data_IF_230102661675
#
_entry.id   IF_230102661675
#
_cell.length_a   1.000
_cell.length_b   1.000
_cell.length_c   1.000
_cell.angle_alpha   90.00
_cell.angle_beta   90.00
_cell.angle_gamma   90.00
#
_symmetry.space_group_name_H-M   'P 1'
#
loop_
_entity.id
_entity.type
_entity.pdbx_description
1 polymer ?
#
# COMPACT_ATOMS: atom_id res chain seq x y z
N UNK A 1 -15.99 9.27 3.64
CA UNK A 1 -14.60 9.92 4.29
C UNK A 1 -14.13 8.68 5.20
N UNK A 2 -14.55 9.11 6.30
CA UNK A 2 -13.79 8.43 7.49
C UNK A 2 -14.35 6.86 7.66
N UNK A 3 -15.04 6.12 6.80
CA UNK A 3 -15.33 4.89 6.15
C UNK A 3 -13.99 4.17 5.52
N UNK A 4 -13.59 5.25 4.33
CA UNK A 4 -12.27 5.11 3.25
C UNK A 4 -11.42 5.05 4.02
N UNK A 5 -10.96 6.41 4.76
CA UNK A 5 -9.72 6.19 5.57
C UNK A 5 -9.58 4.59 6.15
N UNK A 6 -10.50 4.26 7.09
CA UNK A 6 -10.21 2.69 7.71
C UNK A 6 -9.83 1.39 7.33
N UNK A 7 -10.70 1.57 5.55
CA UNK A 7 -10.97 0.56 4.82
C UNK A 7 -8.96 0.45 4.08
N UNK A 8 -8.52 1.66 3.86
CA UNK A 8 -7.06 1.80 3.59
C UNK A 8 -6.27 1.21 4.38
N UNK A 9 -6.49 2.07 6.02
CA UNK A 9 -5.63 1.51 6.94
C UNK A 9 -5.64 0.13 7.23
N UNK A 10 -6.89 -0.66 7.05
CA UNK A 10 -7.42 -1.91 7.59
C UNK A 10 -6.78 -3.16 6.32
N UNK A 11 -6.84 -2.79 4.98
CA UNK A 11 -5.90 -3.14 3.95
C UNK A 11 -4.58 -3.31 3.94
N UNK A 12 -3.66 -1.87 4.25
CA UNK A 12 -2.34 -2.30 4.60
C UNK A 12 -1.78 -2.44 6.01
N UNK A 13 -2.35 -2.27 6.91
CA UNK A 13 -2.33 -2.77 8.52
C UNK A 13 -2.36 -4.33 8.59
N UNK A 14 -3.37 -4.96 8.44
CA UNK A 14 -3.82 -6.33 7.96
C UNK A 14 -3.95 -7.02 7.08
N UNK A 15 -3.80 -6.18 5.68
CA UNK A 15 -3.86 -7.16 4.41
C UNK A 15 -2.30 -7.55 4.23
N UNK A 16 -1.76 -6.25 4.43
CA UNK A 16 -0.35 -6.50 3.51
C UNK A 16 0.76 -6.83 4.76
N UNK A 17 0.93 -5.74 5.91
CA UNK A 17 2.08 -5.61 6.62
C UNK A 17 2.41 -7.05 7.62
N UNK A 18 1.07 -7.43 7.92
CA UNK A 18 1.60 -8.74 8.55
C UNK A 18 2.56 -9.80 7.92
N UNK A 19 1.95 -9.90 6.57
CA UNK A 19 2.61 -10.91 5.82
C UNK A 19 4.64 -10.81 5.37
N UNK A 20 4.78 -9.59 5.83
CA UNK A 20 6.02 -9.00 5.39
C UNK A 20 6.42 -8.85 6.87
N UNK A 21 6.08 -9.23 8.27
CA UNK A 21 6.53 -9.12 9.24
C UNK A 21 7.85 -10.02 9.59
N UNK A 22 8.86 -9.48 10.20
CA UNK A 22 10.28 -9.69 10.33
C UNK A 22 10.24 -11.43 10.75
N UNK A 23 9.44 -11.34 11.70
CA UNK A 23 8.76 -12.71 12.08
C UNK A 23 8.46 -14.08 11.43
N UNK A 24 7.16 -13.56 10.55
CA UNK A 24 7.16 -14.02 9.53
C UNK A 24 8.14 -14.89 8.47
N UNK A 25 9.02 -13.71 8.18
CA UNK A 25 9.71 -13.69 6.83
C UNK A 25 11.03 -14.57 7.75
N UNK A 26 10.83 -14.70 9.09
CA UNK A 26 12.44 -15.42 9.48
C UNK A 26 11.60 -17.04 9.35
N UNK A 27 10.59 -17.71 9.44
CA UNK A 27 9.68 -18.79 9.40
C UNK A 27 9.51 -19.08 8.21
N UNK A 28 9.53 -18.20 6.77
CA UNK A 28 9.43 -18.58 5.32
C UNK A 28 11.09 -19.06 5.19
N UNK A 29 11.83 -18.05 5.79
CA UNK A 29 13.27 -18.62 5.62
C UNK A 29 13.94 -18.06 3.92
N UNK A 30 14.52 -19.19 3.56
CA UNK A 30 15.24 -18.80 1.98
C UNK A 30 14.27 -18.09 0.94
N UNK A 31 13.30 -18.18 0.66
CA UNK A 31 12.31 -17.53 0.22
C UNK A 31 11.30 -16.27 0.78
N UNK A 32 11.99 -15.75 1.61
CA UNK A 32 11.36 -14.68 2.31
C UNK A 32 11.33 -13.50 0.90
N UNK A 33 12.33 -13.15 0.19
CA UNK A 33 12.33 -11.59 -0.17
C UNK A 33 11.26 -11.83 -1.07
N UNK A 34 11.03 -13.48 -2.36
CA UNK A 34 9.84 -13.82 -3.22
C UNK A 34 8.75 -13.57 -2.22
N UNK A 35 8.57 -13.90 -0.72
CA UNK A 35 7.04 -14.40 -0.58
C UNK A 35 6.28 -12.46 -0.03
N UNK A 36 7.35 -11.92 0.15
CA UNK A 36 7.46 -10.33 0.97
C UNK A 36 7.16 -9.87 -0.45
N UNK A 37 7.50 -9.92 -1.83
CA UNK A 37 7.66 -9.07 -2.86
C UNK A 37 6.35 -9.82 -3.38
N UNK A 38 5.71 -10.83 -3.30
CA UNK A 38 4.42 -11.37 -3.97
C UNK A 38 3.42 -10.73 -3.01
N UNK A 39 3.43 -10.77 -1.63
CA UNK A 39 2.44 -9.82 -1.05
C UNK A 39 2.32 -8.35 -0.98
N UNK A 40 3.83 -7.87 -1.45
CA UNK A 40 4.04 -6.32 -1.30
C UNK A 40 2.90 -5.94 -2.81
N UNK A 41 3.23 -6.47 -3.83
CA UNK A 41 2.72 -6.46 -5.39
C UNK A 41 1.49 -6.48 -5.53
N UNK A 42 0.33 -7.61 -4.72
CA UNK A 42 -0.53 -7.70 -4.60
C UNK A 42 -1.82 -7.16 -3.98
N UNK A 43 -0.91 -6.61 -2.80
CA UNK A 43 -1.19 -5.71 -1.63
C UNK A 43 -1.49 -4.40 -2.60
N UNK A 44 -0.52 -3.97 -2.81
CA UNK A 44 -0.32 -2.77 -3.51
C UNK A 44 -1.57 -2.36 -4.94
N UNK A 45 -1.39 -3.49 -6.02
CA UNK A 45 -2.60 -3.37 -6.74
C UNK A 45 -3.87 -3.22 -6.51
N UNK A 46 -4.13 -4.17 -5.14
CA UNK A 46 -5.56 -4.04 -4.81
C UNK A 46 -5.21 -2.57 -4.36
N UNK A 47 -4.71 -1.72 -3.16
CA UNK A 47 -5.19 -0.33 -2.56
C UNK A 47 -5.09 0.17 -4.20
N UNK A 48 -3.84 0.77 -4.98
CA UNK A 48 -4.33 1.05 -6.01
C UNK A 48 -5.59 1.19 -6.69
N UNK A 49 -6.28 0.52 -6.73
CA UNK A 49 -8.06 0.42 -7.31
C UNK A 49 -9.15 1.06 -6.33
N UNK A 50 -8.41 1.07 -4.81
CA UNK A 50 -9.40 1.52 -4.23
C UNK A 50 -8.73 3.09 -4.20
N UNK A 51 -7.32 3.38 -4.29
CA UNK A 51 -6.99 4.89 -4.17
C UNK A 51 -7.64 5.83 -5.55
N UNK A 52 -7.91 5.05 -6.96
CA UNK A 52 -8.59 5.56 -7.62
C UNK A 52 -9.70 5.71 -7.36
N UNK A 53 -10.84 5.68 -6.32
CA UNK A 53 -12.03 6.08 -6.05
C UNK A 53 -11.96 7.18 -4.62
N UNK A 54 -10.76 6.93 -4.24
CA UNK A 54 -10.75 7.71 -3.07
C UNK A 54 -9.69 8.81 -2.94
N UNK A 55 -8.98 9.00 -4.08
CA UNK A 55 -7.70 9.77 -4.16
C UNK A 55 -7.90 11.09 -4.31
N UNK A 56 -7.23 12.36 -3.54
CA UNK A 56 -7.30 13.24 -4.27
C UNK A 56 -5.96 13.98 -4.47
N UNK A 57 -5.22 15.35 -3.59
CA UNK A 57 -3.99 15.55 -3.31
C UNK A 57 -3.44 14.32 -2.02
N UNK A 58 -4.20 13.78 -1.09
CA UNK A 58 -3.72 12.50 -0.21
C UNK A 58 -4.69 11.55 -0.56
N UNK A 59 -4.06 10.14 0.31
CA UNK A 59 -5.35 8.95 -0.19
C UNK A 59 -6.81 9.17 -0.26
N UNK A 60 -6.83 10.16 1.42
CA UNK A 60 -8.90 10.46 0.90
C UNK A 60 -8.58 11.83 0.40
N UNK A 61 -8.80 12.54 -0.43
CA UNK A 61 -9.47 14.00 -0.75
C UNK A 61 -8.23 14.66 -0.56
N UNK A 62 -7.86 16.15 0.13
CA UNK A 62 -7.01 16.67 -0.18
C UNK A 62 -6.40 17.03 1.68
N UNK A 63 -6.92 16.50 2.50
CA UNK A 63 -6.59 16.55 3.46
C UNK A 63 -5.59 15.87 4.33
N UNK A 64 -4.37 15.52 4.65
CA UNK A 64 -3.56 14.18 5.42
C UNK A 64 -4.94 13.89 6.44
N UNK A 65 -4.22 12.33 6.43
CA UNK A 65 -5.61 11.31 7.03
C UNK A 65 -4.79 10.05 7.76
N UNK A 66 -5.02 9.10 8.14
CA UNK A 66 -4.79 8.22 9.10
C UNK A 66 -4.28 7.07 7.71
N UNK A 67 -4.84 7.32 6.67
CA UNK A 67 -4.63 6.49 5.68
C UNK A 67 -2.87 6.69 5.07
N UNK A 68 -2.64 8.02 4.98
CA UNK A 68 -1.32 8.51 4.33
C UNK A 68 -0.28 7.91 5.37
N UNK A 69 -0.70 7.92 6.95
CA UNK A 69 0.26 7.53 7.93
C UNK A 69 0.40 5.96 7.78
N UNK A 70 -0.31 5.44 7.42
CA UNK A 70 -0.09 3.63 6.95
C UNK A 70 0.61 3.52 5.71
N UNK A 71 0.15 4.24 5.03
CA UNK A 71 0.44 4.37 3.63
C UNK A 71 2.78 4.36 3.38
N UNK A 72 2.64 5.42 3.48
CA UNK A 72 4.29 5.87 3.99
C UNK A 72 5.47 4.85 4.55
N UNK A 73 4.91 4.36 5.78
CA UNK A 73 5.99 3.42 5.97
C UNK A 73 6.04 1.98 5.29
N UNK A 74 4.73 2.04 4.50
CA UNK A 74 4.63 0.76 4.14
C UNK A 74 5.19 0.40 2.30
N UNK A 75 5.23 2.10 2.17
CA UNK A 75 5.64 2.19 1.04
C UNK A 75 7.66 2.09 1.06
N UNK A 76 7.94 2.72 1.73
CA UNK A 76 9.53 2.34 2.51
C UNK A 76 9.48 0.79 2.45
N UNK A 77 8.96 -0.01 3.37
CA UNK A 77 9.18 -0.88 3.17
C UNK A 77 9.17 -1.86 1.88
N UNK A 78 8.50 -1.91 1.02
CA UNK A 78 8.32 -2.28 -0.44
C UNK A 78 9.61 -1.70 -0.93
N UNK A 79 9.96 -0.72 -1.13
CA UNK A 79 11.55 0.37 -1.68
C UNK A 79 12.44 -0.74 -1.59
N UNK A 80 12.27 -0.91 -0.20
CA UNK A 80 13.47 -1.65 0.66
C UNK A 80 13.30 -3.53 -0.28
N UNK A 81 12.86 -4.31 -0.10
CA UNK A 81 12.29 -5.54 -0.12
C UNK A 81 12.22 -5.33 -2.32
N UNK A 82 11.56 -4.65 -3.05
CA UNK A 82 11.20 -5.19 -4.12
C UNK A 82 11.65 -4.45 -5.18
N UNK A 83 12.28 -2.91 -4.70
CA UNK A 83 12.58 -2.36 -6.09
C UNK A 83 11.52 -2.01 -6.74
N UNK A 84 10.13 -2.26 -6.27
CA UNK A 84 8.91 -2.31 -7.10
C UNK A 84 8.40 -0.47 -6.86
N UNK A 85 7.79 -0.16 -8.49
CA UNK A 85 7.55 0.94 -8.90
C UNK A 85 6.89 1.57 -7.97
N UNK A 86 7.20 3.26 -7.51
CA UNK A 86 6.49 3.94 -6.46
C UNK A 86 4.50 3.67 -6.99
N UNK A 87 3.75 3.78 -6.11
CA UNK A 87 2.56 4.51 -6.13
C UNK A 87 2.49 5.95 -6.09
N UNK A 88 2.63 6.27 -7.32
CA UNK A 88 2.82 8.47 -7.17
C UNK A 88 1.47 7.87 -7.21
N UNK A 89 0.52 8.26 -6.44
CA UNK A 89 -0.44 9.29 -6.04
C UNK A 89 -1.24 10.07 -7.25
N UNK A 90 -0.27 10.34 -7.81
CA UNK A 90 -0.64 11.36 -9.27
C UNK A 90 -1.00 10.50 -10.10
N UNK A 91 -0.39 9.41 -10.67
CA UNK A 91 -0.83 8.31 -11.80
C UNK A 91 -1.80 7.87 -11.22
N UNK A 92 -2.65 7.49 -10.27
CA UNK A 92 -4.39 7.08 -10.18
C UNK A 92 -4.95 8.01 -10.35
N UNK A 93 -4.64 9.11 -10.01
CA UNK A 93 -5.79 10.67 -10.56
C UNK A 93 -5.03 11.22 -12.01
N UNK A 94 -4.46 10.85 -12.42
CA UNK A 94 -3.89 10.82 -13.91
C UNK A 94 -4.16 10.43 -15.05
N UNK A 95 -5.82 9.99 -15.17
CA UNK A 95 -5.96 9.47 -16.43
C UNK A 95 -7.10 10.56 -16.50
N UNK A 96 -7.00 11.97 -17.32
CA UNK A 96 -7.79 12.74 -17.93
C UNK A 96 -8.60 11.87 -19.03
N UNK A 97 -10.04 11.63 -18.95
CA UNK A 97 -10.81 10.48 -20.04
C UNK A 97 -11.78 9.95 -19.77
N UNK A 98 -12.71 10.50 -19.05
CA UNK A 98 -14.10 10.78 -19.55
C UNK A 98 -15.02 11.62 -18.57
#
# INVERSE_FOLDING_TARGET
MRAQVRMICDHIASGIQPLQNLYVLQKIGAEKVEWAQHFIVHGFQALEVILLQTAGRYCVGDEISMADICLVPQVYNAESVSQARYIEIDHAVSSPGY
#
